data_IF_433738410269
#
_entry.id   IF_433738410269
#
_cell.length_a   1.000
_cell.length_b   1.000
_cell.length_c   1.000
_cell.angle_alpha   90.00
_cell.angle_beta   90.00
_cell.angle_gamma   90.00
#
_symmetry.space_group_name_H-M   'P 1'
#
loop_
_entity.id
_entity.type
_entity.pdbx_description
1 polymer ?
#
# COMPACT_ATOMS: atom_id res chain seq x y z
N UNK A 1 31.71 -45.59 -65.02
CA UNK A 1 31.72 -44.54 -64.11
C UNK A 1 30.47 -43.99 -64.02
N UNK A 2 30.79 -44.28 -62.60
CA UNK A 2 29.14 -43.74 -61.54
C UNK A 2 29.15 -42.18 -61.78
N UNK A 3 27.89 -41.48 -61.27
CA UNK A 3 27.39 -41.17 -59.94
C UNK A 3 25.83 -40.89 -60.20
N UNK A 4 25.26 -41.67 -59.18
CA UNK A 4 23.65 -41.33 -58.69
C UNK A 4 23.61 -40.30 -57.48
N UNK A 5 23.43 -39.08 -57.28
CA UNK A 5 23.16 -38.21 -56.93
C UNK A 5 21.79 -38.33 -55.76
N UNK A 6 22.30 -39.09 -54.80
CA UNK A 6 21.02 -38.56 -53.72
C UNK A 6 20.35 -37.77 -53.42
N UNK A 7 19.56 -37.22 -53.22
CA UNK A 7 18.72 -36.08 -52.35
C UNK A 7 18.63 -36.56 -50.96
N UNK A 8 18.94 -36.07 -49.69
CA UNK A 8 18.45 -36.40 -48.83
C UNK A 8 17.79 -35.20 -48.26
N UNK A 9 16.17 -35.86 -48.13
CA UNK A 9 14.83 -34.73 -47.63
C UNK A 9 15.06 -35.06 -46.07
N UNK A 10 15.96 -33.78 -45.58
CA UNK A 10 15.25 -33.99 -43.68
C UNK A 10 14.23 -33.71 -43.73
N UNK A 11 13.51 -34.70 -42.90
CA UNK A 11 12.26 -34.40 -42.14
C UNK A 11 12.80 -33.48 -40.73
N UNK A 12 12.36 -32.29 -40.63
CA UNK A 12 12.44 -31.80 -39.57
C UNK A 12 11.29 -32.15 -38.74
N UNK A 13 11.22 -32.76 -38.09
CA UNK A 13 10.28 -32.96 -36.70
C UNK A 13 9.83 -31.68 -35.96
N UNK A 14 9.33 -30.72 -35.91
CA UNK A 14 9.10 -29.59 -34.79
C UNK A 14 8.17 -30.08 -34.13
N UNK A 15 9.50 -30.67 -32.70
CA UNK A 15 8.62 -30.59 -31.41
C UNK A 15 7.98 -28.62 -30.96
N UNK A 16 6.66 -28.94 -30.89
CA UNK A 16 5.45 -27.62 -31.01
C UNK A 16 5.71 -27.81 -28.83
N UNK A 17 6.34 -27.51 -27.93
CA UNK A 17 6.66 -27.10 -26.99
C UNK A 17 5.52 -26.41 -26.75
N UNK A 18 4.46 -26.71 -25.88
CA UNK A 18 2.91 -26.42 -25.51
C UNK A 18 3.78 -25.98 -24.25
N UNK A 19 3.94 -24.82 -23.93
CA UNK A 19 4.49 -23.92 -23.14
C UNK A 19 2.80 -23.15 -22.18
N UNK A 20 2.54 -24.50 -21.35
CA UNK A 20 1.03 -23.58 -20.79
C UNK A 20 1.71 -22.46 -19.94
N UNK A 21 1.08 -21.44 -20.15
CA UNK A 21 1.68 -20.15 -19.29
C UNK A 21 0.36 -20.18 -17.76
N UNK A 22 0.99 -21.15 -16.83
CA UNK A 22 0.63 -21.07 -15.79
C UNK A 22 0.46 -19.69 -14.78
N UNK A 23 -0.38 -19.13 -15.37
CA UNK A 23 -1.32 -17.21 -14.65
C UNK A 23 -0.90 -17.54 -13.36
N UNK A 24 -0.11 -16.88 -12.54
CA UNK A 24 0.65 -17.04 -11.13
C UNK A 24 -0.83 -16.16 -10.59
N UNK A 25 -1.51 -16.76 -9.63
CA UNK A 25 -2.22 -16.62 -8.53
C UNK A 25 -1.66 -15.43 -7.74
N UNK A 26 -2.78 -14.35 -7.59
CA UNK A 26 -2.29 -13.46 -6.68
C UNK A 26 -1.96 -13.87 -5.06
N UNK A 27 -1.38 -13.28 -4.44
CA UNK A 27 -1.14 -13.74 -3.29
C UNK A 27 -2.25 -13.66 -2.30
N UNK A 28 -2.88 -14.34 -1.58
CA UNK A 28 -3.71 -14.27 -0.55
C UNK A 28 -3.39 -14.49 0.75
N UNK A 29 -3.96 -13.71 2.18
CA UNK A 29 -4.07 -12.72 1.72
C UNK A 29 -4.05 -11.98 0.92
N UNK A 30 -4.50 -10.80 0.51
CA UNK A 30 -3.56 -9.79 -0.22
C UNK A 30 -5.00 -8.12 0.82
N UNK A 31 -4.10 -7.01 0.73
CA UNK A 31 -4.85 -5.63 1.29
C UNK A 31 -5.66 -5.44 0.85
N UNK A 32 -6.25 -5.80 -0.60
CA UNK A 32 -7.61 -5.08 -1.60
C UNK A 32 -8.79 -6.18 -1.36
N UNK A 33 -8.56 -7.30 -1.69
CA UNK A 33 -9.63 -8.87 -1.75
C UNK A 33 -9.67 -8.87 -0.17
N UNK A 34 -11.37 -8.64 -0.05
CA UNK A 34 -12.28 -8.97 1.55
C UNK A 34 -12.63 -7.72 2.27
N UNK A 35 -11.72 -6.50 1.61
CA UNK A 35 -12.14 -5.26 2.10
C UNK A 35 -10.74 -4.52 2.10
N UNK A 36 -11.00 -3.26 1.27
CA UNK A 36 -9.88 -2.33 1.05
C UNK A 36 -9.52 -1.15 2.34
N UNK A 37 -10.07 -1.28 3.34
CA UNK A 37 -10.03 -0.06 4.21
C UNK A 37 -9.52 -0.79 5.43
N UNK A 38 -8.35 0.34 5.80
CA UNK A 38 -7.26 -0.44 6.99
C UNK A 38 -7.25 0.84 8.00
N UNK A 39 -7.27 0.22 8.85
CA UNK A 39 -6.69 1.54 10.32
C UNK A 39 -5.91 1.32 10.67
N UNK A 40 -4.72 1.98 11.00
CA UNK A 40 -3.59 2.16 11.13
C UNK A 40 -3.18 2.86 12.67
N UNK A 41 -2.64 1.99 13.74
CA UNK A 41 -2.43 2.47 14.92
C UNK A 41 -0.76 2.55 14.81
N UNK A 42 0.61 4.05 14.82
CA UNK A 42 1.49 4.05 15.03
C UNK A 42 1.45 3.93 16.55
N UNK A 43 2.94 3.64 16.60
CA UNK A 43 3.43 3.47 18.48
C UNK A 43 4.70 3.90 18.83
N UNK A 44 4.92 4.39 19.57
CA UNK A 44 6.43 5.40 19.82
C UNK A 44 7.19 4.72 20.33
N UNK A 45 8.47 4.32 19.52
CA UNK A 45 9.63 3.06 20.01
C UNK A 45 10.60 3.56 20.59
N UNK A 46 10.77 4.82 20.95
CA UNK A 46 11.33 5.83 22.04
C UNK A 46 10.34 5.51 23.60
N UNK A 47 9.44 5.20 23.45
CA UNK A 47 8.93 4.56 25.08
C UNK A 47 9.11 3.52 25.07
N UNK A 48 8.74 3.11 26.53
CA UNK A 48 9.70 1.67 27.32
C UNK A 48 8.04 0.96 27.39
N UNK A 49 6.69 1.73 26.90
CA UNK A 49 6.00 1.17 27.02
C UNK A 49 5.36 1.17 25.02
N UNK A 50 6.05 1.41 24.50
CA UNK A 50 4.98 1.64 23.56
C UNK A 50 4.38 2.39 23.03
N UNK A 51 3.94 4.07 23.61
CA UNK A 51 2.45 4.58 24.00
C UNK A 51 2.08 4.81 22.06
N UNK A 52 0.65 4.32 22.24
CA UNK A 52 0.05 4.86 20.78
C UNK A 52 0.49 6.22 20.28
N UNK A 53 0.63 6.47 19.34
CA UNK A 53 1.14 8.11 18.31
C UNK A 53 -0.27 8.57 18.10
N UNK A 54 -0.52 8.27 17.10
CA UNK A 54 -1.65 8.00 15.53
C UNK A 54 -1.96 7.45 15.30
N UNK A 55 -3.55 7.70 14.75
CA UNK A 55 -4.55 6.59 14.07
C UNK A 55 -4.67 7.58 12.75
N UNK A 56 -5.04 6.44 11.81
CA UNK A 56 -5.46 7.14 10.72
C UNK A 56 -5.83 5.81 9.48
N UNK A 57 -6.42 6.35 8.51
CA UNK A 57 -7.23 5.23 7.65
C UNK A 57 -6.45 5.11 6.33
N UNK A 58 -6.35 4.59 5.67
CA UNK A 58 -6.01 4.09 4.21
C UNK A 58 -6.95 3.42 3.74
N UNK A 59 -6.72 4.08 2.12
CA UNK A 59 -7.72 2.84 0.89
C UNK A 59 -6.58 2.30 0.24
N UNK A 60 -6.47 0.89 -0.08
CA UNK A 60 -5.97 0.09 -1.50
C UNK A 60 -7.10 0.54 -2.56
N UNK A 61 -6.58 1.18 -3.56
CA UNK A 61 -6.88 0.84 -5.03
C UNK A 61 -6.81 -0.46 -5.38
N UNK A 62 -7.31 -0.90 -6.67
CA UNK A 62 -7.27 -2.34 -7.25
C UNK A 62 -6.32 -1.97 -8.09
N UNK A 63 -5.72 -3.00 -7.77
CA UNK A 63 -3.88 -3.70 -8.69
C UNK A 63 -4.34 -4.31 -9.56
N UNK A 64 -2.53 -4.34 -10.11
CA UNK A 64 -1.92 -5.23 -11.74
C UNK A 64 -1.39 -6.06 -10.45
N UNK A 65 -1.49 -7.74 -11.32
CA UNK A 65 -0.48 -8.68 -10.91
C UNK A 65 1.00 -8.88 -11.52
N UNK A 66 1.48 -8.75 -11.12
CA UNK A 66 3.30 -8.50 -11.83
C UNK A 66 3.59 -9.86 -11.45
N UNK A 67 4.12 -11.24 -12.01
CA UNK A 67 4.29 -12.26 -11.28
C UNK A 67 3.63 -12.44 -10.56
N UNK A 68 4.50 -13.05 -9.69
CA UNK A 68 3.68 -13.20 -8.05
C UNK A 68 3.44 -12.52 -7.02
N UNK A 69 3.76 -11.09 -7.35
CA UNK A 69 3.43 -10.07 -6.67
C UNK A 69 2.00 -9.11 -7.44
N UNK A 70 1.41 -8.70 -6.58
CA UNK A 70 0.50 -7.41 -6.60
C UNK A 70 1.18 -6.20 -6.34
N UNK A 71 0.43 -5.27 -7.37
CA UNK A 71 1.25 -4.00 -7.37
C UNK A 71 0.03 -3.06 -7.64
N UNK A 72 -0.10 -2.10 -6.45
CA UNK A 72 -1.05 -0.54 -6.71
C UNK A 72 -0.73 0.60 -5.81
N UNK A 73 -2.23 0.96 -5.69
CA UNK A 73 -2.01 2.66 -5.01
C UNK A 73 -2.91 2.85 -3.69
N UNK A 74 -2.55 3.38 -3.19
CA UNK A 74 -3.46 3.44 -1.65
C UNK A 74 -3.50 5.05 -1.31
N UNK A 75 -4.82 5.35 -0.88
CA UNK A 75 -4.63 6.82 -0.36
C UNK A 75 -5.32 7.23 1.56
N UNK A 76 -4.82 7.76 1.62
CA UNK A 76 -5.28 8.33 2.94
C UNK A 76 -6.96 8.73 2.97
N UNK A 77 -7.82 8.34 3.68
CA UNK A 77 -9.27 9.17 3.94
C UNK A 77 -9.09 10.02 5.36
N UNK A 78 -7.85 9.90 5.97
CA UNK A 78 -7.59 10.38 7.32
C UNK A 78 -6.44 11.78 7.33
N UNK A 79 -6.00 11.82 6.45
CA UNK A 79 -4.67 13.26 6.20
C UNK A 79 -5.08 13.40 4.94
N UNK A 80 -4.67 14.30 5.06
CA UNK A 80 -4.71 15.41 3.66
C UNK A 80 -3.26 15.19 2.87
N UNK A 81 -3.69 14.66 1.57
CA UNK A 81 -3.15 14.63 0.33
C UNK A 81 -1.47 13.67 0.87
N UNK A 82 -1.76 12.42 1.64
CA UNK A 82 -1.06 11.68 2.43
C UNK A 82 -1.24 10.14 1.44
N UNK A 83 -0.50 9.76 0.55
CA UNK A 83 -1.03 9.03 -0.69
C UNK A 83 0.29 8.13 -1.45
N UNK A 84 0.34 6.70 -1.57
CA UNK A 84 1.06 6.45 -2.59
C UNK A 84 0.90 5.29 -3.06
N UNK A 85 2.46 4.30 -3.20
CA UNK A 85 2.18 2.75 -4.16
C UNK A 85 2.47 1.66 -3.12
N UNK A 86 2.13 0.70 -3.10
CA UNK A 86 2.67 -0.58 -3.03
C UNK A 86 2.67 -1.67 -3.57
N UNK A 87 3.44 -2.56 -3.13
CA UNK A 87 3.63 -3.95 -3.47
C UNK A 87 3.71 -4.65 -2.27
N UNK A 88 2.76 -6.08 -3.22
CA UNK A 88 3.09 -7.12 -1.91
C UNK A 88 3.12 -8.29 -2.89
N UNK A 89 3.92 -9.61 -1.89
CA UNK A 89 4.86 -10.56 -2.46
C UNK A 89 4.67 -11.32 -1.29
N UNK A 90 3.99 -12.67 -1.32
CA UNK A 90 3.06 -13.52 -0.12
C UNK A 90 2.32 -12.41 0.93
N UNK A 91 3.06 -12.27 1.97
CA UNK A 91 2.41 -11.97 3.51
C UNK A 91 3.21 -10.63 3.48
N UNK A 92 4.21 -10.16 2.30
CA UNK A 92 4.98 -8.80 3.09
C UNK A 92 3.99 -7.97 1.94
N UNK A 93 4.13 -6.91 2.92
CA UNK A 93 3.45 -5.56 1.59
C UNK A 93 5.13 -4.30 1.88
N UNK A 94 5.09 -4.01 0.87
CA UNK A 94 5.86 -2.67 0.78
C UNK A 94 5.40 -1.56 0.70
N UNK A 95 5.24 -0.43 1.21
CA UNK A 95 4.72 0.85 0.78
C UNK A 95 5.76 2.03 0.59
N UNK A 96 5.15 2.87 0.04
CA UNK A 96 5.99 3.92 -0.04
C UNK A 96 5.07 5.18 -0.26
N UNK A 97 5.03 6.25 0.22
CA UNK A 97 3.76 7.29 0.78
C UNK A 97 4.81 8.79 0.39
N UNK A 98 4.23 9.76 -0.01
CA UNK A 98 4.31 11.22 -0.02
C UNK A 98 3.20 12.03 0.68
N UNK A 99 3.51 13.13 1.01
CA UNK A 99 2.73 14.16 1.85
C UNK A 99 3.03 15.38 1.99
N UNK A 100 2.40 16.38 2.51
CA UNK A 100 2.80 17.56 2.23
C UNK A 100 3.41 18.62 1.47
N UNK A 101 2.90 18.04 0.16
CA UNK A 101 2.98 18.48 -1.23
C UNK A 101 4.36 17.90 -1.67
N UNK A 102 4.35 16.64 -1.61
CA UNK A 102 5.69 16.12 -2.39
C UNK A 102 6.76 16.08 -1.08
N UNK A 103 7.02 16.61 -0.12
CA UNK A 103 7.74 17.40 0.59
C UNK A 103 8.13 16.50 1.35
N UNK A 104 6.92 15.73 2.13
CA UNK A 104 7.01 14.52 3.18
C UNK A 104 7.00 13.49 2.33
N UNK A 105 7.85 12.32 3.17
CA UNK A 105 7.91 10.97 2.26
C UNK A 105 7.56 9.51 3.44
N UNK A 106 7.44 9.15 3.16
CA UNK A 106 7.00 7.95 4.15
C UNK A 106 7.39 6.34 3.36
N UNK A 107 7.86 5.62 4.08
CA UNK A 107 8.31 4.15 3.67
C UNK A 107 7.71 3.06 4.77
N UNK A 108 6.96 2.10 4.68
CA UNK A 108 6.07 1.18 5.81
C UNK A 108 6.94 -0.47 4.61
N UNK A 109 7.04 -1.06 5.91
CA UNK A 109 7.05 -2.56 5.19
C UNK A 109 6.12 -3.23 6.53
N UNK A 110 5.55 -4.43 6.06
CA UNK A 110 4.08 -5.18 6.60
C UNK A 110 4.07 -6.40 6.72
N UNK A 111 4.02 -7.20 8.01
CA UNK A 111 3.88 -8.55 7.25
C UNK A 111 2.27 -9.34 7.77
N UNK A 112 1.73 -9.95 6.86
CA UNK A 112 0.70 -10.21 7.49
C UNK A 112 0.98 -11.24 8.66
N UNK A 113 0.08 -10.82 9.88
CA UNK A 113 0.19 -11.75 11.27
C UNK A 113 -0.73 -12.76 10.90
N UNK A 114 -0.30 -13.95 11.02
CA UNK A 114 -1.33 -15.26 11.18
C UNK A 114 -2.17 -15.40 12.61
N UNK A 115 -3.24 -14.64 12.67
CA UNK A 115 -4.46 -14.71 13.63
C UNK A 115 -5.40 -15.16 12.50
N UNK A 116 -5.22 -16.31 11.87
CA UNK A 116 -6.68 -16.80 10.92
C UNK A 116 -7.12 -17.87 12.63
N UNK A 117 -7.94 -17.01 13.13
CA UNK A 117 -8.61 -17.79 13.86
C UNK A 117 -10.07 -17.20 14.02
N UNK A 118 -11.15 -18.46 13.04
CA UNK A 118 -12.28 -17.71 12.97
C UNK A 118 -13.02 -16.83 13.35
N UNK A 119 -13.30 -15.78 12.84
CA UNK A 119 -13.94 -14.33 13.59
C UNK A 119 -12.96 -13.53 13.90
N UNK A 120 -11.68 -13.55 14.11
CA UNK A 120 -10.75 -12.24 14.29
C UNK A 120 -10.51 -11.49 12.56
N UNK A 121 -10.34 -10.17 13.52
CA UNK A 121 -10.23 -9.24 12.25
C UNK A 121 -8.95 -10.05 11.88
N UNK A 122 -8.59 -9.79 9.77
CA UNK A 122 -7.01 -10.13 9.72
C UNK A 122 -6.30 -9.44 9.75
N UNK A 123 -5.32 -8.90 10.89
CA UNK A 123 -4.57 -7.69 10.96
C UNK A 123 -3.20 -7.76 10.51
N UNK A 124 -2.17 -6.55 10.26
CA UNK A 124 -0.73 -6.89 9.66
C UNK A 124 -0.17 -6.08 10.74
N UNK A 125 0.46 -6.25 10.97
CA UNK A 125 1.86 -5.46 11.81
C UNK A 125 3.39 -5.28 10.68
N UNK A 126 3.40 -3.75 11.32
CA UNK A 126 4.47 -3.05 10.88
C UNK A 126 5.28 -3.67 11.23
N UNK A 127 6.41 -3.95 10.53
CA UNK A 127 8.14 -4.43 10.59
C UNK A 127 8.43 -3.10 10.70
N UNK A 128 8.58 -1.87 10.06
CA UNK A 128 8.91 -0.65 9.86
C UNK A 128 8.16 0.01 9.49
N UNK A 129 7.62 1.21 10.05
CA UNK A 129 7.37 2.83 9.53
C UNK A 129 8.00 4.07 9.79
N UNK A 130 8.79 4.98 8.43
CA UNK A 130 9.87 5.75 8.70
C UNK A 130 9.33 6.92 7.93
N UNK A 131 9.02 8.36 8.45
CA UNK A 131 8.81 9.27 7.77
C UNK A 131 10.07 9.94 7.98
N UNK A 132 10.17 10.83 6.22
CA UNK A 132 11.21 11.35 5.87
C UNK A 132 10.90 13.11 5.37
N UNK A 133 11.36 14.21 5.55
CA UNK A 133 10.64 15.26 4.96
C UNK A 133 12.37 15.70 3.96
N UNK A 134 12.19 16.29 3.07
CA UNK A 134 13.32 16.86 2.14
C UNK A 134 14.03 18.35 2.62
N UNK A 135 15.33 18.17 3.16
CA UNK A 135 15.73 19.17 3.32
C UNK A 135 16.53 20.08 2.19
N UNK A 136 16.68 19.46 0.84
CA UNK A 136 16.77 20.31 -0.17
C UNK A 136 18.49 19.64 -0.42
N UNK A 137 18.66 18.80 0.80
CA UNK A 137 20.17 17.84 0.67
C UNK A 137 19.84 16.13 0.63
N UNK A 138 19.88 15.62 2.02
CA UNK A 138 19.78 14.27 2.14
C UNK A 138 18.49 13.94 3.08
N UNK A 139 17.76 14.67 2.91
CA UNK A 139 16.14 14.23 3.81
C UNK A 139 16.75 14.38 5.28
N UNK A 140 15.51 14.45 5.89
CA UNK A 140 15.46 14.76 7.39
C UNK A 140 14.98 13.34 8.09
N UNK A 141 14.54 12.63 8.44
CA UNK A 141 13.98 11.37 9.26
C UNK A 141 13.35 12.43 10.43
N UNK A 142 11.93 12.61 10.34
CA UNK A 142 11.25 12.93 11.95
C UNK A 142 10.42 12.42 12.24
N UNK A 143 9.97 10.82 12.12
CA UNK A 143 9.34 9.95 12.65
C UNK A 143 9.78 8.54 12.40
N UNK A 144 10.32 7.73 13.15
CA UNK A 144 9.86 6.05 12.98
C UNK A 144 9.12 5.51 14.09
N UNK A 145 8.98 4.22 13.73
CA UNK A 145 8.44 3.16 14.67
C UNK A 145 7.51 2.12 14.23
N UNK A 146 6.78 1.42 15.16
CA UNK A 146 5.80 0.03 14.82
C UNK A 146 4.45 0.88 14.49
N UNK A 147 3.94 0.14 13.75
CA UNK A 147 2.61 0.11 13.57
C UNK A 147 1.41 -0.41 13.77
N UNK A 148 0.02 -1.30 14.19
CA UNK A 148 -0.38 -2.36 13.76
C UNK A 148 -1.54 -1.58 12.61
N UNK A 149 -1.91 -2.95 11.49
CA UNK A 149 -2.91 -2.37 10.36
C UNK A 149 -4.26 -3.33 10.66
N UNK A 150 -4.95 -2.60 10.51
CA UNK A 150 -6.43 -3.82 10.87
C UNK A 150 -7.21 -3.72 9.94
N UNK A 151 -7.86 -4.81 9.38
CA UNK A 151 -9.08 -4.29 7.66
C UNK A 151 -10.41 -3.36 9.16
N UNK A 152 -10.67 -2.21 7.96
CA UNK A 152 -11.99 -1.68 8.85
C UNK A 152 -13.22 -1.42 7.35
N UNK A 153 -12.82 -2.47 6.73
CA UNK A 153 -13.87 -2.40 5.53
C UNK A 153 -13.82 -2.42 4.29
N UNK A 154 -14.75 -1.74 3.84
CA UNK A 154 -14.68 -1.00 2.44
C UNK A 154 -14.33 0.46 1.99
N UNK A 155 -13.59 0.79 1.23
CA UNK A 155 -13.88 2.27 0.51
C UNK A 155 -14.36 2.40 -0.93
N UNK A 156 -15.21 3.29 -1.74
CA UNK A 156 -15.85 3.48 -2.42
C UNK A 156 -14.80 3.71 -3.40
N UNK A 157 -14.36 2.89 -4.63
CA UNK A 157 -13.71 3.09 -5.87
C UNK A 157 -14.18 3.08 -7.22
N UNK A 158 -13.54 4.06 -8.24
CA UNK A 158 -13.71 3.86 -9.26
C UNK A 158 -13.77 2.44 -10.19
N UNK A 159 -14.91 1.83 -10.00
CA UNK A 159 -15.05 0.18 -10.74
C UNK A 159 -13.56 0.36 -11.76
N UNK A 160 -13.47 1.10 -12.84
CA UNK A 160 -13.32 0.93 -14.25
C UNK A 160 -11.81 1.78 -14.69
N UNK A 161 -11.13 1.90 -13.93
CA UNK A 161 -9.58 2.39 -14.21
C UNK A 161 -8.72 0.98 -13.89
N UNK A 162 -8.18 0.09 -14.89
CA UNK A 162 -7.23 -0.56 -14.84
C UNK A 162 -5.81 0.17 -15.20
N UNK A 163 -6.04 1.74 -15.24
CA UNK A 163 -4.92 2.12 -15.52
C UNK A 163 -4.26 2.98 -14.74
N UNK A 164 -2.66 2.37 -14.09
CA UNK A 164 -2.08 3.13 -13.21
C UNK A 164 -2.16 4.62 -12.94
N UNK A 165 -1.90 5.44 -13.92
CA UNK A 165 -1.68 6.84 -14.27
C UNK A 165 -3.28 7.71 -13.17
N UNK A 166 -4.16 7.01 -13.97
CA UNK A 166 -5.17 6.88 -13.25
C UNK A 166 -6.04 6.64 -11.64
N UNK A 167 -4.96 5.68 -11.47
CA UNK A 167 -5.44 5.19 -9.79
C UNK A 167 -4.91 6.02 -9.25
N UNK A 168 -3.13 6.48 -9.48
CA UNK A 168 -2.68 7.28 -9.00
C UNK A 168 -3.18 8.97 -9.11
N UNK A 169 -3.82 9.27 -10.04
CA UNK A 169 -4.47 11.01 -9.71
C UNK A 169 -5.74 10.60 -9.16
N UNK A 170 -6.17 9.86 -9.09
CA UNK A 170 -7.37 9.41 -8.35
C UNK A 170 -7.17 9.57 -6.95
N UNK A 171 -6.19 8.55 -6.67
CA UNK A 171 -5.99 8.43 -5.02
C UNK A 171 -5.18 10.12 -4.16
N UNK A 172 -4.54 10.60 -5.36
CA UNK A 172 -4.08 12.21 -5.23
C UNK A 172 -4.69 13.09 -5.27
N UNK A 173 -5.77 12.93 -5.86
CA UNK A 173 -7.36 13.89 -5.66
C UNK A 173 -8.14 13.56 -4.33
N UNK A 174 -8.24 12.16 -4.12
CA UNK A 174 -9.42 11.54 -2.60
C UNK A 174 -8.27 12.55 -1.83
N UNK A 175 -6.57 12.18 -1.73
CA UNK A 175 -6.51 12.66 -0.17
C UNK A 175 -6.02 13.97 -0.20
N UNK A 176 -5.79 15.13 -1.23
CA UNK A 176 -5.86 15.98 -1.41
C UNK A 176 -7.06 16.87 -0.66
N UNK A 177 -8.40 16.19 -1.16
CA UNK A 177 -9.76 16.63 -0.96
C UNK A 177 -9.82 16.99 0.03
N UNK A 178 -8.47 16.27 1.44
CA UNK A 178 -9.33 16.10 2.59
C UNK A 178 -8.81 17.44 3.00
N UNK A 179 -9.56 17.82 4.22
CA UNK A 179 -8.96 19.03 5.40
C UNK A 179 -7.86 18.73 6.06
N UNK A 180 -7.28 20.15 6.20
CA UNK A 180 -6.33 19.73 7.29
C UNK A 180 -6.60 18.90 8.52
N UNK A 181 -5.61 17.81 9.05
CA UNK A 181 -5.44 17.19 10.51
C UNK A 181 -5.56 18.04 11.22
N UNK A 182 -5.72 18.05 12.65
CA UNK A 182 -4.96 18.81 13.41
C UNK A 182 -4.60 17.89 14.53
N UNK A 183 -3.79 18.41 14.97
CA UNK A 183 -3.62 18.12 16.99
C UNK A 183 -4.20 18.22 17.81
N UNK A 184 -4.27 17.64 19.29
CA UNK A 184 -5.24 17.68 20.14
C UNK A 184 -4.92 19.46 20.73
N UNK A 185 -4.22 19.81 20.03
CA UNK A 185 -4.22 21.15 20.46
C UNK A 185 -4.52 22.37 19.52
N UNK A 186 -5.28 21.73 18.01
CA UNK A 186 -5.68 22.38 17.19
C UNK A 186 -4.90 23.00 16.44
N UNK A 187 -3.40 22.92 16.40
CA UNK A 187 -2.42 22.95 15.26
C UNK A 187 -3.08 22.16 14.16
N UNK A 188 -2.30 22.75 12.88
CA UNK A 188 -2.16 21.49 11.75
C UNK A 188 -0.85 20.88 11.77
N UNK A 189 -1.41 19.62 11.78
CA UNK A 189 -0.38 18.47 11.41
C UNK A 189 0.28 18.76 10.79
N UNK A 190 1.71 18.16 10.60
CA UNK A 190 2.77 18.13 9.88
C UNK A 190 3.19 17.08 9.01
N UNK A 191 3.09 15.71 9.81
CA UNK A 191 2.71 14.25 9.56
C UNK A 191 1.82 13.68 9.58
N UNK A 192 1.59 12.73 9.55
CA UNK A 192 0.49 11.41 9.51
C UNK A 192 0.82 10.67 10.99
N UNK A 193 2.32 10.55 11.00
CA UNK A 193 2.89 9.86 11.97
C UNK A 193 2.96 11.01 13.38
N UNK A 194 2.46 12.20 13.06
CA UNK A 194 2.80 13.16 14.45
C UNK A 194 2.16 12.38 15.54
N UNK A 195 2.58 12.68 16.78
CA UNK A 195 1.83 12.84 18.14
C UNK A 195 0.59 13.28 18.54
N UNK A 196 -0.56 12.87 19.42
CA UNK A 196 -1.15 13.93 19.62
C UNK A 196 -2.15 14.58 18.69
N UNK A 197 -2.05 13.79 17.60
CA UNK A 197 -3.34 14.12 16.60
C UNK A 197 -4.95 13.99 17.46
N UNK A 198 -5.44 14.85 16.74
CA UNK A 198 -7.12 14.91 17.02
C UNK A 198 -7.81 13.13 17.23
N UNK A 199 -8.71 13.46 17.52
CA UNK A 199 -8.82 11.59 17.51
C UNK A 199 -9.90 11.15 16.06
N UNK A 200 -9.88 10.29 15.39
CA UNK A 200 -9.93 10.05 13.92
C UNK A 200 -11.57 10.39 13.97
N UNK A 201 -11.99 9.36 14.97
CA UNK A 201 -13.69 9.68 14.64
C UNK A 201 -13.70 11.34 14.90
N UNK A 202 -13.76 12.18 15.43
CA UNK A 202 -13.57 13.38 15.59
C UNK A 202 -13.25 14.22 13.98
N UNK A 203 -12.27 13.64 13.74
CA UNK A 203 -11.51 14.08 12.46
C UNK A 203 -12.66 13.79 10.66
N UNK A 204 -13.12 12.38 10.62
CA UNK A 204 -13.89 11.44 9.78
C UNK A 204 -15.34 12.66 10.22
N UNK A 205 -15.92 12.90 11.39
CA UNK A 205 -16.61 13.64 11.51
C UNK A 205 -16.77 15.15 10.74
N UNK A 206 -15.82 15.66 10.79
CA UNK A 206 -15.41 16.99 10.35
C UNK A 206 -15.40 17.37 8.70
N UNK A 207 -14.53 15.59 8.45
CA UNK A 207 -14.40 15.72 6.97
C UNK A 207 -15.46 15.43 6.12
N UNK A 208 -16.20 14.71 6.69
CA UNK A 208 -17.75 14.49 6.11
C UNK A 208 -17.79 13.39 5.37
N UNK A 209 -16.42 12.32 5.53
CA UNK A 209 -15.77 10.89 5.18
C UNK A 209 -16.48 9.91 6.31
N UNK A 210 -17.66 9.28 5.78
CA UNK A 210 -18.05 8.10 6.21
C UNK A 210 -17.95 7.13 5.48
#
# INVERSE_FOLDING_TARGET
MNIIKKHATLVAIGSLLLSTTVLANPPKPNVFDGGNKWHITGYFDSTSNHAQAATQEICFLPYSVVGTSIQGVWYSTSFPDWNGRYYQEGDEVKMTGDFAKDVGHDHMTLVHTTYDVPGRVRGMAFKDWTEWREDGKFGRIIGWGNATMVRAGRCAYPKFSNNKAALENEAQKLSSSLPERLTAKGEIAQSPGQPDLEALDTYLQRAGVQ
#
